data_IF_146275710271
#
_entry.id   IF_146275710271
#
_cell.length_a   1.000
_cell.length_b   1.000
_cell.length_c   1.000
_cell.angle_alpha   90.00
_cell.angle_beta   90.00
_cell.angle_gamma   90.00
#
_symmetry.space_group_name_H-M   'P 1'
#
loop_
_entity.id
_entity.type
_entity.pdbx_description
1 polymer ?
#
# COMPACT_ATOMS: atom_id res chain seq x y z
N UNK A 1 -1.14 17.04 -2.13
CA UNK A 1 -2.07 15.74 -2.10
C UNK A 1 -1.70 14.73 -1.22
N UNK A 2 -3.27 14.41 -0.72
CA UNK A 2 -3.94 13.90 0.96
C UNK A 2 -3.00 12.32 0.55
N UNK A 3 -1.85 12.52 2.03
CA UNK A 3 -1.12 10.87 1.96
C UNK A 3 -2.14 10.00 2.34
N UNK A 4 -3.76 9.96 2.54
CA UNK A 4 -4.15 8.98 3.01
C UNK A 4 -4.80 8.47 2.16
N UNK A 5 -4.46 8.57 0.15
CA UNK A 5 -4.72 8.03 -0.88
C UNK A 5 -3.60 6.51 -0.40
N UNK A 6 -2.44 6.65 -0.39
CA UNK A 6 -1.47 5.44 -0.17
C UNK A 6 -1.32 4.78 0.75
N UNK A 7 -2.45 5.41 1.64
CA UNK A 7 -2.45 4.53 2.71
C UNK A 7 -4.03 3.77 3.38
N UNK A 8 -5.24 3.44 2.01
CA UNK A 8 -5.92 2.92 1.76
C UNK A 8 -6.10 2.00 0.91
N UNK A 9 -7.05 0.88 1.42
CA UNK A 9 -7.31 -0.62 0.37
C UNK A 9 -8.86 0.30 -0.34
N UNK A 10 -8.60 -0.15 -1.12
CA UNK A 10 -9.66 0.51 -2.13
C UNK A 10 -10.60 -0.80 -2.56
N UNK A 11 -11.29 -0.61 -2.20
CA UNK A 11 -12.69 -2.21 -2.45
C UNK A 11 -13.44 -1.40 -3.97
N UNK A 12 -13.58 -1.77 -4.57
CA UNK A 12 -14.70 -2.23 -5.88
C UNK A 12 -15.45 -3.55 -5.43
N UNK A 13 -16.66 -4.21 -6.14
CA UNK A 13 -17.24 -4.81 -6.30
C UNK A 13 -16.70 -5.98 -6.47
N UNK A 14 -14.99 -6.42 -7.37
CA UNK A 14 -14.65 -7.50 -7.59
C UNK A 14 -13.07 -7.82 -7.08
N UNK A 15 -12.82 -6.46 -7.12
CA UNK A 15 -11.43 -5.91 -6.52
C UNK A 15 -11.14 -5.49 -5.61
N UNK A 16 -9.96 -5.52 -4.78
CA UNK A 16 -9.36 -4.65 -4.14
C UNK A 16 -8.02 -3.84 -5.00
N UNK A 17 -7.28 -2.72 -4.51
CA UNK A 17 -6.76 -2.23 -5.13
C UNK A 17 -6.16 -0.97 -4.29
N UNK A 18 -4.50 -0.96 -4.33
CA UNK A 18 -4.01 -0.10 -3.14
C UNK A 18 -3.04 0.52 -4.32
N UNK A 19 -2.14 1.89 -3.57
CA UNK A 19 -1.37 2.69 -4.41
C UNK A 19 -0.05 2.64 -3.15
N UNK A 20 0.67 2.96 -3.87
CA UNK A 20 1.91 3.03 -3.49
C UNK A 20 2.85 4.34 -4.46
N UNK A 21 3.67 5.13 -3.63
CA UNK A 21 4.40 6.07 -3.62
C UNK A 21 6.02 5.97 -3.18
N UNK A 22 6.84 6.45 -3.66
CA UNK A 22 8.25 6.47 -3.39
C UNK A 22 8.85 7.65 -4.34
N UNK A 23 9.97 8.11 -3.36
CA UNK A 23 10.96 9.32 -3.22
C UNK A 23 12.67 9.01 -3.46
N UNK A 24 13.02 8.92 -4.36
CA UNK A 24 14.48 8.90 -4.09
C UNK A 24 15.29 9.32 -5.54
N UNK A 25 16.51 9.25 -5.33
CA UNK A 25 17.74 10.21 -6.23
C UNK A 25 18.15 9.23 -7.38
N UNK A 26 17.98 7.55 -7.18
CA UNK A 26 17.67 6.88 -8.48
C UNK A 26 16.15 6.36 -8.99
N UNK A 27 16.06 6.55 -10.21
CA UNK A 27 14.81 5.98 -10.69
C UNK A 27 14.49 4.56 -10.08
N UNK A 28 15.88 3.63 -10.80
CA UNK A 28 14.91 2.48 -10.27
C UNK A 28 14.68 2.12 -9.03
N UNK A 29 15.45 2.58 -8.20
CA UNK A 29 15.11 2.86 -6.11
C UNK A 29 13.81 3.49 -6.25
N UNK A 30 13.35 4.67 -6.60
CA UNK A 30 11.79 4.59 -6.42
C UNK A 30 11.04 3.89 -6.90
N UNK A 31 11.26 3.09 -7.91
CA UNK A 31 10.28 2.50 -8.77
C UNK A 31 9.67 0.79 -7.50
N UNK A 32 11.01 0.50 -7.34
CA UNK A 32 11.07 -0.77 -6.28
C UNK A 32 10.38 0.05 -5.48
N UNK A 33 10.69 1.25 -4.45
CA UNK A 33 10.21 1.13 -2.99
C UNK A 33 8.87 1.49 -3.05
N UNK A 34 8.69 2.20 -4.23
CA UNK A 34 6.42 2.01 -4.75
C UNK A 34 6.01 0.45 -4.95
N UNK A 35 6.80 -0.16 -5.24
CA UNK A 35 6.22 -1.40 -5.31
C UNK A 35 5.75 -2.29 -4.07
N UNK A 36 7.24 -1.85 -3.51
CA UNK A 36 7.53 -2.63 -2.02
C UNK A 36 6.12 -1.90 -1.42
N UNK A 37 5.89 -0.56 -1.16
CA UNK A 37 4.80 0.13 -0.42
C UNK A 37 3.34 -0.42 -1.10
N UNK A 38 3.04 -0.22 -2.20
CA UNK A 38 1.68 -1.04 -2.87
C UNK A 38 1.87 -2.54 -2.08
N UNK A 39 2.24 -3.35 -2.20
CA UNK A 39 2.33 -4.39 -2.12
C UNK A 39 1.91 -4.99 -0.62
N UNK A 40 3.18 -4.02 0.27
CA UNK A 40 3.29 -3.74 1.79
C UNK A 40 1.76 -3.49 2.07
N UNK A 41 1.44 -2.30 1.55
CA UNK A 41 -0.40 -1.75 2.19
C UNK A 41 -0.95 -2.74 2.07
N UNK A 42 -1.34 -3.53 0.65
CA UNK A 42 -1.84 -4.64 -0.25
C UNK A 42 -2.08 -5.99 1.18
N UNK A 43 -1.08 -6.56 1.71
CA UNK A 43 -1.12 -7.38 2.55
C UNK A 43 -1.48 -6.90 3.61
N UNK A 44 -1.11 -5.68 4.17
CA UNK A 44 -1.43 -5.61 5.72
C UNK A 44 -3.16 -4.55 6.13
N UNK A 45 -4.01 -3.93 4.87
CA UNK A 45 -4.78 -4.23 5.06
C UNK A 45 -5.81 -5.75 4.76
N UNK A 46 -5.31 -6.20 3.69
CA UNK A 46 -6.20 -7.71 3.53
C UNK A 46 -6.20 -8.40 4.68
N UNK A 47 -4.86 -8.37 5.29
CA UNK A 47 -4.66 -9.21 7.13
C UNK A 47 -5.51 -8.69 7.88
N UNK A 48 -5.37 -7.35 8.30
CA UNK A 48 -6.11 -6.84 9.00
C UNK A 48 -7.91 -6.98 8.41
N UNK A 49 -8.20 -6.72 7.62
CA UNK A 49 -9.84 -6.37 7.39
C UNK A 49 -10.46 -8.17 7.43
N UNK A 50 -9.41 -9.26 7.44
CA UNK A 50 -9.72 -10.78 7.57
C UNK A 50 -9.86 -10.54 9.24
N UNK A 51 -8.55 -10.43 9.58
CA UNK A 51 -8.07 -10.89 11.09
C UNK A 51 -9.15 -9.41 12.40
N UNK A 52 -8.81 -8.58 12.26
CA UNK A 52 -9.27 -7.21 13.00
C UNK A 52 -10.12 -6.56 12.29
N UNK A 53 -11.13 -6.48 11.52
CA UNK A 53 -11.69 -5.56 10.78
C UNK A 53 -11.99 -4.76 11.65
N UNK A 54 -12.73 -4.95 12.73
CA UNK A 54 -12.76 -3.13 13.74
C UNK A 54 -12.06 -2.08 14.16
N UNK A 55 -10.61 -2.27 13.18
CA UNK A 55 -9.56 -1.63 13.34
C UNK A 55 -9.18 -0.80 11.99
N UNK A 56 -10.41 -1.34 11.34
CA UNK A 56 -10.57 -0.59 9.57
C UNK A 56 -11.80 0.34 9.98
N UNK A 57 -11.76 1.60 9.72
CA UNK A 57 -13.06 2.24 9.15
C UNK A 57 -12.91 2.59 7.71
N UNK A 58 -14.56 2.68 7.14
CA UNK A 58 -14.50 3.29 5.83
C UNK A 58 -14.48 4.36 5.63
N UNK A 59 -13.63 4.42 4.39
CA UNK A 59 -13.38 5.96 4.21
C UNK A 59 -13.55 6.42 2.67
N UNK A 60 -14.45 7.20 2.45
CA UNK A 60 -15.49 7.55 1.77
C UNK A 60 -16.24 6.38 1.19
N UNK A 61 -16.89 6.60 0.03
CA UNK A 61 -18.00 5.18 -0.26
C UNK A 61 -17.19 3.73 -0.72
N UNK A 62 -15.92 3.85 -0.54
CA UNK A 62 -15.07 2.39 -1.58
C UNK A 62 -13.84 1.73 -0.93
N UNK A 63 -13.28 2.94 0.03
CA UNK A 63 -12.41 3.09 0.91
C UNK A 63 -11.97 2.57 2.10
N UNK A 64 -10.93 1.34 2.53
CA UNK A 64 -10.68 1.18 4.24
C UNK A 64 -9.35 2.17 5.14
N UNK A 65 -9.41 2.39 5.72
CA UNK A 65 -7.84 2.85 6.49
C UNK A 65 -8.15 2.72 7.99
N UNK A 66 -6.36 2.64 8.23
CA UNK A 66 -6.65 2.31 9.41
C UNK A 66 -7.66 3.26 10.50
N UNK A 67 -8.23 3.15 11.23
CA UNK A 67 -8.80 4.01 12.50
C UNK A 67 -8.08 4.71 13.24
N UNK A 68 -6.89 4.67 13.22
CA UNK A 68 -5.73 5.21 14.59
C UNK A 68 -5.14 5.34 13.55
N UNK A 69 -4.83 5.72 12.42
CA UNK A 69 -3.58 5.70 12.02
C UNK A 69 -2.20 5.36 12.29
N UNK A 70 -2.23 4.79 13.40
CA UNK A 70 -0.74 4.12 14.00
C UNK A 70 -0.74 2.67 12.90
N UNK A 71 0.39 2.85 12.45
CA UNK A 71 0.79 1.64 11.46
C UNK A 71 0.95 0.40 12.61
N UNK A 72 1.37 0.62 13.52
CA UNK A 72 1.45 -0.64 14.78
C UNK A 72 -0.06 -1.34 15.20
N UNK A 73 -0.93 -0.35 14.93
CA UNK A 73 -3.03 -1.49 15.38
C UNK A 73 -3.00 -2.07 13.86
N UNK A 74 -2.42 -2.24 12.73
CA UNK A 74 -2.62 -2.77 11.81
C UNK A 74 -1.73 -4.64 12.22
N UNK A 75 -2.48 -5.48 11.48
CA UNK A 75 -1.85 -6.91 11.64
C UNK A 75 -1.03 -7.33 10.78
N UNK A 76 -0.02 -7.32 11.32
CA UNK A 76 1.56 -7.64 11.02
C UNK A 76 1.62 -9.49 10.86
N UNK A 77 1.94 -9.64 9.31
CA UNK A 77 2.02 -10.43 8.69
C UNK A 77 2.55 -10.82 7.01
N UNK A 78 2.75 -11.84 7.01
CA UNK A 78 2.55 -12.44 5.15
C UNK A 78 1.82 -13.21 4.10
N UNK A 79 1.63 -13.00 3.41
CA UNK A 79 0.34 -13.62 2.61
C UNK A 79 0.94 -13.38 1.62
N UNK A 80 0.49 -14.89 0.72
CA UNK A 80 0.74 -15.22 -1.02
C UNK A 80 -0.26 -13.78 -1.51
N UNK A 81 -0.06 -13.22 -2.43
CA UNK A 81 -1.17 -12.90 -3.15
C UNK A 81 -0.87 -12.90 -4.85
N UNK A 82 -1.72 -12.89 -5.71
CA UNK A 82 -1.91 -12.90 -6.77
C UNK A 82 -1.10 -11.77 -8.10
N UNK A 83 -0.94 -12.31 -8.67
CA UNK A 83 -0.27 -11.13 -9.72
C UNK A 83 1.24 -10.54 -8.86
N UNK A 84 0.96 -9.14 -9.81
CA UNK A 84 2.22 -7.80 -9.03
C UNK A 84 1.32 -6.52 -9.15
N UNK A 85 2.09 -5.62 -8.48
CA UNK A 85 2.12 -4.23 -9.03
C UNK A 85 2.24 -3.89 -10.22
N UNK A 86 1.43 -2.99 -10.99
CA UNK A 86 1.60 -2.25 -12.30
C UNK A 86 3.04 -1.28 -12.25
N UNK A 87 3.30 -1.91 -13.45
CA UNK A 87 4.75 -0.82 -13.67
C UNK A 87 5.09 0.63 -13.44
N UNK A 88 5.38 0.85 -12.23
CA UNK A 88 5.79 1.96 -11.99
C UNK A 88 5.64 3.54 -12.70
N UNK A 89 5.37 4.57 -12.78
CA UNK A 89 5.35 5.69 -13.71
C UNK A 89 6.22 6.49 -12.49
N UNK A 90 7.07 6.91 -13.32
CA UNK A 90 8.24 8.08 -12.83
C UNK A 90 8.09 9.14 -13.11
N UNK A 91 8.61 10.22 -12.18
CA UNK A 91 8.60 11.49 -12.80
C UNK A 91 10.07 12.16 -11.95
N UNK A 92 11.00 13.10 -13.08
CA UNK A 92 11.69 13.52 -12.82
C UNK A 92 11.62 14.95 -12.23
N UNK A 93 12.34 15.64 -10.50
CA UNK A 93 11.75 16.36 -10.03
C UNK A 93 13.16 17.37 -10.12
N UNK A 94 13.22 18.28 -10.44
CA UNK A 94 14.47 19.06 -10.22
C UNK A 94 14.43 20.23 -9.12
N UNK A 95 15.53 20.36 -8.58
CA UNK A 95 14.94 21.28 -7.31
C UNK A 95 14.88 20.84 -5.73
N UNK A 96 15.07 21.21 -4.75
CA UNK A 96 15.10 20.92 -3.35
C UNK A 96 13.82 19.92 -3.47
N UNK A 97 13.54 18.73 -3.18
CA UNK A 97 12.69 17.92 -2.89
C UNK A 97 12.63 17.24 -1.19
N UNK A 98 11.15 18.34 -0.81
CA UNK A 98 10.89 17.46 0.54
C UNK A 98 9.76 16.18 0.62
N UNK A 99 10.45 15.05 0.77
CA UNK A 99 9.02 14.30 0.53
C UNK A 99 8.43 13.84 2.08
N UNK A 100 7.32 14.63 2.34
CA UNK A 100 7.00 14.44 3.46
C UNK A 100 6.55 13.39 4.39
N UNK A 101 7.01 12.20 4.14
CA UNK A 101 7.27 11.28 5.02
C UNK A 101 8.36 10.38 5.35
N UNK A 102 9.51 11.23 4.52
CA UNK A 102 10.93 10.39 4.65
C UNK A 102 11.80 11.42 4.40
N UNK A 103 11.70 13.05 4.91
CA UNK A 103 12.70 13.65 4.55
C UNK A 103 13.56 14.17 3.63
N UNK A 104 14.08 15.35 3.43
CA UNK A 104 14.54 16.19 2.18
C UNK A 104 15.38 15.00 1.48
N UNK A 105 14.96 15.06 0.56
CA UNK A 105 16.02 13.80 -0.56
C UNK A 105 16.95 14.59 -1.22
N UNK A 106 17.25 15.71 -0.93
CA UNK A 106 18.72 16.60 -1.66
C UNK A 106 17.79 17.70 -3.36
N UNK A 107 19.23 17.85 -3.77
CA UNK A 107 18.73 18.15 -5.12
C UNK A 107 18.70 17.34 -5.94
N UNK A 108 17.59 17.09 -7.13
CA UNK A 108 17.05 16.31 -8.27
C UNK A 108 16.45 14.94 -7.51
N UNK A 109 15.69 14.59 -7.68
CA UNK A 109 14.91 13.24 -7.35
C UNK A 109 13.82 12.64 -8.70
N UNK A 110 13.47 11.48 -8.01
CA UNK A 110 12.38 10.75 -9.13
C UNK A 110 11.41 10.23 -7.97
N UNK A 111 10.31 11.15 -8.35
CA UNK A 111 9.13 10.27 -8.24
C UNK A 111 8.42 9.02 -8.54
N UNK A 112 8.18 8.14 -7.64
CA UNK A 112 7.46 6.70 -8.75
C UNK A 112 6.34 6.45 -8.15
N UNK A 113 5.05 6.64 -8.69
CA UNK A 113 3.68 5.75 -8.14
C UNK A 113 3.37 4.49 -8.81
N UNK A 114 2.71 3.59 -8.03
CA UNK A 114 2.34 2.54 -8.30
C UNK A 114 0.84 1.85 -8.30
N UNK A 115 0.36 1.33 -9.14
CA UNK A 115 -1.00 0.76 -8.23
C UNK A 115 -0.93 -0.62 -8.76
N UNK A 116 -1.17 -1.57 -7.09
CA UNK A 116 -1.60 -3.20 -7.28
C UNK A 116 -3.05 -3.39 -7.22
N UNK A 117 -3.72 -4.18 -7.84
CA UNK A 117 -4.64 -4.57 -8.34
C UNK A 117 -4.78 -6.29 -7.79
N UNK A 118 -6.18 -6.67 -7.21
CA UNK A 118 -5.97 -8.16 -6.55
C UNK A 118 -7.48 -8.04 -6.45
N UNK A 119 -7.90 -9.64 -7.65
CA UNK A 119 -9.55 -10.03 -7.97
C UNK A 119 -10.03 -10.79 -6.58
N UNK A 120 -11.04 -11.00 -6.23
CA UNK A 120 -11.61 -10.92 -5.37
C UNK A 120 -11.97 -12.78 -5.67
N UNK A 121 -12.25 -13.42 -6.87
CA UNK A 121 -12.35 -14.41 -7.69
C UNK A 121 -11.05 -15.18 -7.18
N UNK A 122 -9.65 -14.62 -7.27
CA UNK A 122 -8.45 -14.54 -7.23
C UNK A 122 -7.86 -15.36 -5.89
N UNK A 123 -8.50 -14.54 -4.54
CA UNK A 123 -8.09 -14.90 -3.58
C UNK A 123 -9.72 -14.30 -2.64
N UNK A 124 -10.04 -14.56 -1.73
CA UNK A 124 -10.95 -14.40 -0.58
C UNK A 124 -10.62 -14.50 0.50
N UNK A 125 -11.43 -13.20 1.23
CA UNK A 125 -10.73 -12.85 3.00
C UNK A 125 -10.55 -14.49 3.71
N UNK A 126 -11.62 -15.24 3.29
CA UNK A 126 -11.39 -16.80 3.99
C UNK A 126 -10.13 -17.49 3.71
N UNK A 127 -9.82 -17.18 1.91
CA UNK A 127 -8.64 -17.87 1.77
C UNK A 127 -7.35 -17.02 2.24
N UNK A 128 -7.37 -15.41 2.58
CA UNK A 128 -6.63 -15.01 3.76
C UNK A 128 -6.32 -15.11 4.58
N UNK A 129 -7.65 -15.93 5.94
CA UNK A 129 -7.24 -16.21 7.34
C UNK A 129 -6.41 -17.82 7.16
N UNK A 130 -6.71 -18.61 5.94
CA UNK A 130 -6.35 -19.75 5.98
C UNK A 130 -4.72 -20.15 5.74
N UNK A 131 -4.28 -18.67 4.62
CA UNK A 131 -3.21 -18.94 4.56
C UNK A 131 -2.20 -18.03 4.85
N UNK A 132 -2.72 -16.88 5.94
CA UNK A 132 -1.73 -16.15 6.32
C UNK A 132 -0.46 -16.74 7.31
N UNK A 133 0.75 -15.99 7.46
CA UNK A 133 1.22 -15.87 8.44
C UNK A 133 1.92 -14.67 9.50
N UNK A 134 0.60 -15.00 10.53
CA UNK A 134 0.75 -13.99 11.26
C UNK A 134 2.10 -13.38 12.06
N UNK A 135 2.95 -12.52 11.60
CA UNK A 135 3.67 -12.35 13.07
C UNK A 135 3.26 -12.03 14.55
N UNK A 136 3.47 -13.24 15.45
CA UNK A 136 2.95 -12.56 16.43
C UNK A 136 3.58 -11.40 17.06
N UNK A 137 3.15 -10.01 17.55
CA UNK A 137 2.86 -8.90 18.12
C UNK A 137 3.42 -9.54 19.42
#
# INVERSE_FOLDING_TARGET
>A
MNASIFRTLWEGEDRWVTYGRAVSRLEVKAMQQAEVAATGTMKLMLLTQAFAPERLVRFETCGWRNRTSDANDLVLGDIPLPGKPVMPTTDRVTGSVTDGDTGGVGEDAWHAVTGYMVMKKDITLADVKARAQLLKG
#
